data_IF_377478966499
#
_entry.id   IF_377478966499
#
_cell.length_a   1.000
_cell.length_b   1.000
_cell.length_c   1.000
_cell.angle_alpha   90.00
_cell.angle_beta   90.00
_cell.angle_gamma   90.00
#
_symmetry.space_group_name_H-M   'P 1'
#
loop_
_entity.id
_entity.type
_entity.pdbx_description
1 polymer ?
#
# COMPACT_ATOMS: atom_id res chain seq x y z
N UNK A 1 3.36 -7.07 -13.17
CA UNK A 1 2.91 -8.08 -12.42
C UNK A 1 3.18 -7.93 -11.13
N UNK A 2 4.10 -7.05 -10.04
CA UNK A 2 4.13 -6.81 -8.87
C UNK A 2 3.16 -5.55 -8.53
N UNK A 3 2.74 -5.30 -7.86
CA UNK A 3 1.08 -4.24 -7.63
C UNK A 3 -0.20 -5.26 -7.44
N UNK A 4 -0.96 -5.50 -9.19
CA UNK A 4 -2.14 -5.80 -8.59
C UNK A 4 -1.93 -7.10 -8.19
N UNK A 5 -0.82 -8.11 -8.35
CA UNK A 5 -0.62 -9.33 -8.11
C UNK A 5 -1.31 -9.27 -6.21
N UNK A 6 -0.47 -8.80 -5.64
CA UNK A 6 -0.15 -8.07 -3.94
C UNK A 6 -1.96 -8.52 -3.74
N UNK A 7 -2.54 -7.23 -4.80
CA UNK A 7 -3.98 -7.09 -4.19
C UNK A 7 -4.87 -8.76 -4.19
N UNK A 8 -4.63 -9.20 -5.23
CA UNK A 8 -5.18 -10.10 -5.49
C UNK A 8 -5.07 -11.64 -4.47
N UNK A 9 -3.77 -11.36 -4.25
CA UNK A 9 -3.24 -12.38 -2.70
C UNK A 9 -4.05 -11.94 -1.76
N UNK A 10 -4.48 -10.78 -1.28
CA UNK A 10 -5.71 -10.03 -0.44
C UNK A 10 -6.79 -10.56 -0.50
N UNK A 11 -7.46 -11.02 -1.55
CA UNK A 11 -8.66 -11.92 -1.94
C UNK A 11 -8.74 -12.77 -1.52
N UNK A 12 -7.72 -13.69 -1.91
CA UNK A 12 -7.29 -15.04 -1.69
C UNK A 12 -7.20 -15.62 -0.39
N UNK A 13 -6.68 -14.00 0.43
CA UNK A 13 -6.74 -14.97 1.96
C UNK A 13 -8.03 -14.91 2.84
N UNK A 14 -8.97 -13.83 2.09
CA UNK A 14 -10.17 -13.29 2.40
C UNK A 14 -10.65 -14.46 2.24
N UNK A 15 -10.91 -15.25 0.95
CA UNK A 15 -11.43 -15.90 0.41
C UNK A 15 -11.26 -17.66 1.15
N UNK A 16 -9.90 -17.28 1.61
CA UNK A 16 -9.62 -18.78 2.55
C UNK A 16 -10.08 -18.35 4.13
N UNK A 17 -10.67 -17.64 4.41
CA UNK A 17 -12.14 -17.66 5.51
C UNK A 17 -10.86 -16.24 6.72
N UNK A 18 -9.95 -15.68 6.30
CA UNK A 18 -9.35 -14.90 7.37
C UNK A 18 -10.15 -13.71 7.58
N UNK A 19 -10.17 -12.76 8.37
CA UNK A 19 -10.81 -11.88 8.77
C UNK A 19 -9.93 -10.34 8.02
N UNK A 20 -10.62 -9.21 7.64
CA UNK A 20 -10.09 -8.13 7.45
C UNK A 20 -8.62 -7.56 7.96
N UNK A 21 -8.55 -7.61 9.12
CA UNK A 21 -7.51 -7.28 9.98
C UNK A 21 -6.77 -8.40 10.36
N UNK A 22 -7.00 -9.36 10.37
CA UNK A 22 -5.73 -10.73 10.33
C UNK A 22 -5.00 -10.64 8.71
N UNK A 23 -5.81 -9.96 7.56
CA UNK A 23 -5.08 -9.63 6.31
C UNK A 23 -4.32 -8.34 6.50
N UNK A 24 -4.77 -7.45 6.93
CA UNK A 24 -3.43 -6.25 6.55
C UNK A 24 -2.73 -6.63 7.68
N UNK A 25 -2.95 -7.31 8.66
CA UNK A 25 -1.64 -7.70 9.89
C UNK A 25 -0.53 -8.66 9.04
N UNK A 26 -1.06 -9.71 8.15
CA UNK A 26 -0.13 -10.38 7.53
C UNK A 26 0.40 -9.79 6.03
N UNK A 27 -0.52 -8.42 5.79
CA UNK A 27 0.01 -7.70 4.37
C UNK A 27 1.10 -6.88 4.77
N UNK A 28 1.34 -6.68 6.35
CA UNK A 28 2.06 -5.17 6.96
C UNK A 28 3.12 -6.08 8.27
N UNK A 29 2.73 -6.04 9.34
CA UNK A 29 3.64 -6.25 10.35
C UNK A 29 4.09 -7.88 10.60
N UNK A 30 3.46 -8.53 10.09
CA UNK A 30 3.50 -10.21 9.98
C UNK A 30 4.99 -9.99 9.15
N UNK A 31 4.79 -9.86 7.68
CA UNK A 31 6.07 -9.76 6.97
C UNK A 31 7.20 -9.16 7.37
N UNK A 32 7.33 -7.49 8.00
CA UNK A 32 8.30 -6.81 8.30
C UNK A 32 8.95 -8.01 9.52
N UNK A 33 8.30 -8.32 10.54
CA UNK A 33 8.38 -8.97 11.66
C UNK A 33 9.17 -10.39 11.27
N UNK A 34 8.74 -11.02 10.44
CA UNK A 34 9.32 -12.36 9.71
C UNK A 34 10.57 -11.91 8.96
N UNK A 35 11.05 -10.56 8.65
CA UNK A 35 11.82 -10.56 8.31
C UNK A 35 13.01 -9.50 9.05
N UNK A 36 12.55 -9.10 10.15
CA UNK A 36 13.89 -8.79 11.56
C UNK A 36 13.77 -7.06 10.58
N UNK A 37 12.52 -6.54 10.25
CA UNK A 37 12.05 -5.14 9.81
C UNK A 37 11.26 -4.47 11.05
N UNK A 38 11.02 -5.46 11.72
CA UNK A 38 9.43 -4.93 12.83
C UNK A 38 10.02 -3.34 13.45
N UNK A 39 11.07 -2.82 13.58
CA UNK A 39 11.85 -1.63 14.11
C UNK A 39 11.72 -0.80 13.08
N UNK A 40 11.51 -0.87 12.13
CA UNK A 40 11.36 0.19 11.12
C UNK A 40 10.22 0.12 9.86
N UNK A 41 9.43 -0.32 9.78
CA UNK A 41 8.66 -0.60 8.88
C UNK A 41 7.30 -1.51 9.52
N UNK A 42 6.09 -1.80 8.70
CA UNK A 42 5.09 -2.88 8.61
C UNK A 42 3.99 -1.94 10.02
N UNK A 43 4.36 -1.12 11.12
CA UNK A 43 3.27 -0.65 11.99
C UNK A 43 3.46 1.06 11.74
N UNK A 44 2.46 1.76 12.26
CA UNK A 44 2.29 3.54 11.84
C UNK A 44 2.56 3.78 13.62
N UNK A 45 3.84 3.85 13.67
CA UNK A 45 4.84 4.43 15.26
C UNK A 45 5.83 5.23 15.07
N UNK A 46 5.79 6.44 15.66
CA UNK A 46 7.11 7.21 16.25
C UNK A 46 8.39 6.39 16.00
N UNK A 47 9.00 6.65 15.19
CA UNK A 47 10.70 6.41 14.60
C UNK A 47 10.94 5.51 13.64
N UNK A 48 9.55 4.64 13.36
CA UNK A 48 9.50 4.26 12.16
C UNK A 48 9.80 5.11 10.65
N UNK A 49 9.97 4.41 9.66
CA UNK A 49 9.52 5.09 8.19
C UNK A 49 8.42 5.25 7.85
N UNK A 50 7.86 6.48 7.20
CA UNK A 50 7.02 6.98 6.97
C UNK A 50 6.55 6.40 5.51
N UNK A 51 6.66 5.18 5.73
CA UNK A 51 5.77 4.35 4.76
C UNK A 51 4.20 3.77 4.83
N UNK A 52 3.45 4.35 4.30
CA UNK A 52 1.91 4.17 4.32
C UNK A 52 1.48 4.68 2.98
N UNK A 53 0.18 3.69 3.11
CA UNK A 53 -0.75 4.23 1.81
C UNK A 53 -2.00 4.60 2.46
N UNK A 54 -2.70 5.35 1.67
CA UNK A 54 -4.03 6.54 2.04
C UNK A 54 -5.37 5.62 1.41
N UNK A 55 -6.33 5.19 1.51
CA UNK A 55 -7.17 4.59 0.55
C UNK A 55 -8.71 5.40 0.51
N UNK A 56 -9.34 5.31 -0.28
CA UNK A 56 -10.42 6.05 -0.67
C UNK A 56 -11.85 5.49 0.06
N UNK A 57 -11.68 3.92 0.46
CA UNK A 57 -12.59 2.93 0.75
C UNK A 57 -11.82 2.39 1.98
N UNK A 58 -13.19 1.84 3.69
CA UNK A 58 -12.69 1.11 4.39
C UNK A 58 -12.31 -0.31 3.87
N UNK A 59 -11.06 -0.62 4.03
CA UNK A 59 -10.67 -2.50 4.03
C UNK A 59 -10.76 -3.24 4.99
N UNK A 60 -11.56 -2.75 6.31
CA UNK A 60 -12.21 -3.70 7.03
C UNK A 60 -13.63 -3.67 6.96
N UNK A 61 -13.69 -3.14 5.76
CA UNK A 61 -15.38 -3.64 5.38
C UNK A 61 -15.42 -4.59 4.22
N UNK A 62 -14.22 -4.18 3.44
CA UNK A 62 -14.30 -5.26 1.95
C UNK A 62 -12.72 -5.19 2.33
N UNK A 63 -12.07 -6.41 2.12
CA UNK A 63 -10.36 -6.17 1.36
C UNK A 63 -10.48 -5.62 0.19
N UNK A 64 -11.39 -5.63 -0.63
CA UNK A 64 -11.15 -5.51 -1.90
C UNK A 64 -10.91 -3.74 -1.73
N UNK A 65 -11.11 -2.88 -0.92
CA UNK A 65 -11.25 -1.53 -0.76
C UNK A 65 -9.19 -1.47 -0.72
N UNK A 66 -8.48 -2.44 -0.70
CA UNK A 66 -7.25 -1.74 0.02
C UNK A 66 -6.51 -1.67 -1.79
N UNK A 67 -7.90 -1.64 -3.07
CA UNK A 67 -7.24 -1.35 -4.52
C UNK A 67 -7.92 0.17 -4.42
N UNK A 68 -8.18 1.19 -3.72
CA UNK A 68 -8.78 1.94 -3.67
C UNK A 68 -7.93 3.38 -3.51
N UNK A 69 -6.38 3.05 -3.65
CA UNK A 69 -5.48 3.98 -3.55
C UNK A 69 -5.57 5.59 -3.85
N UNK A 70 -5.88 6.13 -2.77
CA UNK A 70 -5.58 7.84 -3.39
C UNK A 70 -4.31 8.18 -3.17
N UNK A 71 -3.14 7.77 -2.00
CA UNK A 71 -1.71 8.14 -1.94
C UNK A 71 -1.26 6.89 -1.69
N UNK A 72 0.39 6.84 -1.57
CA UNK A 72 1.29 6.58 -1.31
C UNK A 72 1.90 7.27 -0.89
N UNK A 73 2.60 7.16 0.44
CA UNK A 73 3.58 7.41 1.50
C UNK A 73 4.94 6.56 1.17
N UNK A 74 6.09 7.00 0.67
CA UNK A 74 6.92 6.27 0.97
C UNK A 74 8.34 7.28 0.93
N UNK A 75 8.94 6.69 2.13
CA UNK A 75 9.89 7.63 3.40
C UNK A 75 9.66 8.96 3.21
N UNK A 76 8.46 9.57 3.64
CA UNK A 76 8.23 10.41 3.63
C UNK A 76 7.78 11.86 2.25
N UNK A 77 7.84 11.03 1.12
CA UNK A 77 7.42 11.49 -0.11
C UNK A 77 5.95 11.18 -0.30
N UNK A 78 5.00 11.85 -0.46
CA UNK A 78 3.92 11.58 -0.64
C UNK A 78 3.42 11.46 -1.98
N UNK A 79 2.74 10.02 -3.42
CA UNK A 79 2.58 10.19 -4.18
C UNK A 79 1.09 10.15 -4.75
N UNK A 80 0.52 10.38 -5.44
CA UNK A 80 -0.77 10.23 -6.18
C UNK A 80 -0.92 8.75 -6.71
N UNK A 81 -2.07 7.98 -6.17
CA UNK A 81 -2.36 6.61 -6.63
C UNK A 81 -2.76 6.89 -8.25
N UNK A 82 -3.38 7.54 -8.77
CA UNK A 82 -3.46 7.96 -9.65
C UNK A 82 -3.05 7.59 -11.15
N UNK A 83 -2.14 8.59 -10.70
CA UNK A 83 -1.18 9.03 -11.91
C UNK A 83 0.57 8.64 -11.01
N UNK A 84 0.98 8.23 -10.42
CA UNK A 84 1.94 8.76 -9.23
C UNK A 84 2.96 9.19 -9.50
N UNK A 85 2.27 10.96 -9.90
CA UNK A 85 2.79 12.27 -9.47
C UNK A 85 3.17 12.24 -8.15
N UNK A 86 4.42 13.16 -7.91
CA UNK A 86 4.30 13.92 -5.98
C UNK A 86 3.83 14.77 -6.11
N UNK A 87 3.25 14.71 -5.25
CA UNK A 87 2.45 15.82 -4.55
C UNK A 87 3.10 16.37 -3.06
N UNK A 88 4.06 15.71 -2.34
CA UNK A 88 4.51 16.33 -1.55
C UNK A 88 6.13 15.46 -1.40
N UNK A 89 6.99 15.86 -1.05
CA UNK A 89 7.19 17.38 -1.05
C UNK A 89 7.34 18.22 -2.45
N UNK A 90 7.37 19.30 -3.26
CA UNK A 90 7.38 20.05 -3.94
C UNK A 90 6.78 19.37 -5.64
N UNK A 91 5.63 19.94 -5.40
CA UNK A 91 5.17 18.47 -6.17
C UNK A 91 4.97 18.82 -7.82
N UNK A 92 5.63 17.58 -8.00
CA UNK A 92 6.14 17.27 -9.65
C UNK A 92 5.01 16.24 -10.25
N UNK A 93 4.88 16.22 -11.87
CA UNK A 93 4.29 15.61 -12.81
C UNK A 93 5.16 13.93 -12.94
N UNK A 94 4.14 12.59 -12.78
CA UNK A 94 4.78 11.34 -12.96
C UNK A 94 5.95 11.45 -13.77
N UNK A 95 7.17 10.81 -14.01
CA UNK A 95 8.15 10.43 -15.30
C UNK A 95 7.67 10.08 -16.12
N UNK A 96 8.39 9.66 -17.31
CA UNK A 96 7.72 8.79 -18.31
C UNK A 96 7.63 7.74 -18.05
N UNK A 97 6.46 6.84 -17.94
CA UNK A 97 6.35 5.36 -17.58
C UNK A 97 7.01 4.78 -18.40
N UNK A 98 7.44 3.48 -18.30
CA UNK A 98 7.51 2.45 -19.20
C UNK A 98 5.86 1.79 -19.55
N UNK A 99 5.01 1.75 -19.02
CA UNK A 99 3.83 1.13 -19.27
C UNK A 99 2.91 2.14 -18.97
N UNK A 100 1.86 2.93 -19.60
CA UNK A 100 1.11 3.60 -19.61
C UNK A 100 -0.23 3.06 -20.30
N UNK A 101 -1.56 3.03 -19.87
CA UNK A 101 -2.60 2.31 -20.54
C UNK A 101 -3.28 3.52 -21.78
N UNK A 102 -3.34 3.75 -22.94
CA UNK A 102 -3.85 4.53 -23.78
C UNK A 102 -2.78 4.88 -24.49
N UNK A 103 -1.71 4.19 -24.67
CA UNK A 103 -0.58 4.79 -26.14
C UNK A 103 -0.43 3.33 -26.81
#
# INVERSE_FOLDING_TARGET
MMGLATHWELEIFQDGGFSPDEILEIATIDGASHLGLDGSIGSLEPGKLADLVVLRGNPLEEIRNARSIRWVMKHGVLYSGDDASRVYPDPEPAGEMYFRVGR
#
